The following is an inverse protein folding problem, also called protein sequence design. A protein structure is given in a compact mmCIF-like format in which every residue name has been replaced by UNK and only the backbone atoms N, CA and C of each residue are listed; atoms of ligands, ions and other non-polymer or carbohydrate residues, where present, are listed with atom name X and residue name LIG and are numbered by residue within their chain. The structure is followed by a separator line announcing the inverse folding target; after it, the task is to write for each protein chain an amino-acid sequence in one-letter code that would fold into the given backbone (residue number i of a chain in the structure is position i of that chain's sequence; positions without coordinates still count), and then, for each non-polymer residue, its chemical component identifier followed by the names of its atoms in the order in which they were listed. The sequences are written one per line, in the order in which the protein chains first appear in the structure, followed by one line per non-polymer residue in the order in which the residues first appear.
data_IF_251426179477
#
_entry.id   IF_251426179477
#
_cell.length_a   1.000
_cell.length_b   1.000
_cell.length_c   1.000
_cell.angle_alpha   90.00
_cell.angle_beta   90.00
_cell.angle_gamma   90.00
#
_symmetry.space_group_name_H-M   'P 1'
#
loop_
_entity.id
_entity.type
_entity.pdbx_description
1 polymer ?
#
# COMPACT_ATOMS: atom_id res chain seq x y z
N UNK A 1 -48.39 6.67 -3.82
CA UNK A 1 -47.78 7.57 -2.51
C UNK A 1 -48.24 9.10 -3.19
N UNK A 2 -48.49 9.94 -2.59
CA UNK A 2 -48.06 11.36 -1.89
C UNK A 2 -47.34 11.86 -2.33
N UNK A 3 -47.53 13.06 -2.84
CA UNK A 3 -46.04 13.33 -3.45
C UNK A 3 -45.02 13.58 -2.12
N UNK A 4 -45.30 13.45 -1.06
CA UNK A 4 -43.77 14.16 -0.13
C UNK A 4 -43.53 12.40 0.67
N UNK A 5 -44.10 11.76 0.13
CA UNK A 5 -43.76 10.35 0.26
C UNK A 5 -42.99 10.28 -0.81
N UNK A 6 -43.21 10.42 -1.95
CA UNK A 6 -41.88 10.45 -3.28
C UNK A 6 -40.59 10.93 -3.40
N UNK A 7 -40.91 12.28 -2.24
CA UNK A 7 -40.12 13.39 -2.65
C UNK A 7 -39.47 12.29 -1.54
N UNK A 8 -39.49 12.08 -0.18
CA UNK A 8 -38.76 11.32 0.86
C UNK A 8 -37.78 10.50 0.58
N UNK A 9 -38.29 9.16 -0.09
CA UNK A 9 -38.50 8.41 -1.42
C UNK A 9 -37.31 8.30 -2.01
N UNK A 10 -37.42 9.33 -3.04
CA UNK A 10 -36.50 9.73 -3.64
C UNK A 10 -34.90 10.09 -3.38
N UNK A 11 -35.14 11.13 -2.08
CA UNK A 11 -34.03 11.80 -1.49
C UNK A 11 -33.33 10.60 -0.54
N UNK A 12 -33.86 9.21 -0.12
CA UNK A 12 -33.33 8.21 0.54
C UNK A 12 -32.51 7.76 -0.42
N UNK A 13 -33.26 7.21 -1.44
CA UNK A 13 -32.69 6.01 -2.49
C UNK A 13 -31.33 7.03 -2.79
N UNK A 14 -31.21 8.72 -2.93
CA UNK A 14 -30.35 9.18 -4.18
C UNK A 14 -29.27 10.07 -2.54
N UNK A 15 -29.31 9.41 -1.59
CA UNK A 15 -28.67 9.96 -0.45
C UNK A 15 -28.83 11.39 -0.68
N UNK A 16 -29.03 12.64 -0.73
CA UNK A 16 -29.23 13.77 -0.90
C UNK A 16 -30.44 14.26 -0.18
N UNK A 17 -30.09 15.10 0.43
CA UNK A 17 -31.54 16.36 1.43
C UNK A 17 -32.41 17.24 0.50
N UNK A 18 -31.81 17.64 -0.47
CA UNK A 18 -32.35 18.92 -1.43
C UNK A 18 -32.32 18.59 -2.65
N UNK A 19 -33.39 19.31 -3.57
CA UNK A 19 -33.52 18.96 -4.66
C UNK A 19 -32.27 19.66 -5.66
N UNK A 20 -31.52 21.10 -5.15
CA UNK A 20 -30.46 20.86 -5.76
C UNK A 20 -29.32 19.97 -6.42
N UNK A 21 -28.93 18.96 -4.77
CA UNK A 21 -28.30 17.72 -4.95
C UNK A 21 -29.07 17.24 -5.94
N UNK A 22 -30.07 16.71 -5.74
CA UNK A 22 -30.48 15.82 -6.77
C UNK A 22 -30.67 15.87 -8.43
N UNK A 23 -30.80 17.19 -8.12
CA UNK A 23 -30.68 17.50 -10.07
C UNK A 23 -28.91 17.77 -10.17
N UNK A 24 -28.20 18.06 -9.23
CA UNK A 24 -26.79 17.66 -9.41
C UNK A 24 -25.76 16.41 -9.93
N UNK A 25 -26.50 15.81 -9.03
CA UNK A 25 -26.45 14.01 -9.12
C UNK A 25 -26.66 13.64 -10.31
N UNK A 26 -28.06 13.94 -10.90
CA UNK A 26 -28.81 13.30 -12.04
C UNK A 26 -29.22 14.35 -12.94
N UNK A 27 -28.14 14.16 -13.99
CA UNK A 27 -28.22 15.39 -15.24
C UNK A 27 -30.19 15.31 -15.80
N UNK A 28 -30.79 14.03 -15.55
CA UNK A 28 -31.94 13.93 -16.01
C UNK A 28 -33.22 14.78 -15.74
N UNK A 29 -33.05 14.87 -14.62
CA UNK A 29 -33.85 15.56 -13.51
C UNK A 29 -33.56 17.58 -13.71
N UNK A 30 -32.40 17.71 -14.29
CA UNK A 30 -32.58 18.85 -14.20
C UNK A 30 -33.30 20.16 -15.07
N UNK A 31 -34.39 19.20 -15.81
CA UNK A 31 -35.18 19.81 -16.37
C UNK A 31 -36.89 19.65 -15.96
N UNK A 32 -37.17 18.50 -14.61
CA UNK A 32 -38.13 18.51 -14.09
C UNK A 32 -38.37 19.49 -13.32
N UNK A 33 -39.68 19.75 -13.18
CA UNK A 33 -40.48 20.97 -12.64
C UNK A 33 -41.00 20.14 -11.17
N UNK A 34 -39.98 20.00 -10.16
CA UNK A 34 -40.17 19.13 -8.70
C UNK A 34 -40.90 19.81 -8.13
N UNK A 35 -42.25 20.77 -8.48
CA UNK A 35 -43.22 21.07 -7.64
C UNK A 35 -44.64 20.03 -8.06
N UNK A 36 -44.32 19.52 -9.19
CA UNK A 36 -45.25 18.49 -9.87
C UNK A 36 -45.45 17.07 -9.23
N UNK A 37 -46.60 16.10 -8.61
CA UNK A 37 -45.90 14.77 -8.69
C UNK A 37 -45.51 14.25 -9.37
N UNK A 38 -45.80 14.12 -10.68
CA UNK A 38 -45.68 13.48 -11.83
C UNK A 38 -43.78 13.35 -12.26
N UNK A 39 -43.18 14.62 -11.61
CA UNK A 39 -41.66 14.84 -12.02
C UNK A 39 -41.21 14.26 -10.52
N UNK A 40 -41.78 13.68 -9.89
CA UNK A 40 -41.56 13.08 -8.84
C UNK A 40 -41.50 11.67 -9.18
N UNK A 41 -42.57 10.97 -9.90
CA UNK A 41 -42.39 9.44 -10.18
C UNK A 41 -41.35 9.03 -11.20
N UNK A 42 -41.40 10.69 -11.81
CA UNK A 42 -40.17 10.44 -13.12
C UNK A 42 -38.40 10.32 -12.51
N UNK A 43 -38.09 10.69 -11.34
CA UNK A 43 -37.68 11.27 -10.60
C UNK A 43 -36.99 9.75 -9.70
N UNK A 44 -38.30 9.51 -9.28
CA UNK A 44 -37.81 7.49 -8.29
C UNK A 44 -37.78 6.87 -9.41
N UNK A 45 -38.49 6.40 -10.70
CA UNK A 45 -37.66 5.60 -12.05
C UNK A 45 -36.18 5.75 -11.77
N UNK A 46 -35.84 7.24 -12.43
CA UNK A 46 -34.32 7.72 -12.77
C UNK A 46 -33.99 7.27 -11.80
N UNK A 47 -34.37 7.01 -10.43
CA UNK A 47 -32.90 6.96 -9.48
C UNK A 47 -32.76 5.69 -9.24
N UNK A 48 -33.97 4.60 -8.94
CA UNK A 48 -34.15 3.15 -9.27
C UNK A 48 -33.16 2.35 -10.61
N UNK A 49 -33.60 2.69 -11.31
CA UNK A 49 -32.96 2.37 -12.49
C UNK A 49 -31.11 2.79 -12.45
N UNK A 50 -31.01 3.56 -12.14
CA UNK A 50 -29.26 4.17 -12.02
C UNK A 50 -29.02 3.23 -10.84
N UNK A 51 -29.33 3.00 -9.46
CA UNK A 51 -29.41 2.58 -8.50
C UNK A 51 -28.87 0.56 -8.96
N UNK A 52 -30.07 -0.05 -9.73
CA UNK A 52 -29.94 -0.92 -10.18
C UNK A 52 -29.06 -1.48 -11.15
N UNK A 53 -28.46 -0.12 -12.36
CA UNK A 53 -27.31 -0.08 -13.66
C UNK A 53 -25.80 -0.35 -12.62
N UNK A 54 -26.37 0.71 -11.30
CA UNK A 54 -24.63 0.39 -10.70
C UNK A 54 -24.51 -0.84 -10.25
N UNK A 55 -25.83 -1.12 -9.57
CA UNK A 55 -25.58 -2.68 -8.82
C UNK A 55 -25.08 -3.99 -9.70
N UNK A 56 -25.35 -3.81 -10.74
CA UNK A 56 -25.22 -4.77 -11.98
C UNK A 56 -23.99 -4.42 -12.28
N UNK A 57 -23.12 -3.33 -12.24
CA UNK A 57 -22.24 -3.17 -12.28
C UNK A 57 -20.98 -3.80 -11.43
N UNK A 58 -21.53 -3.50 -10.38
CA UNK A 58 -20.60 -3.89 -9.11
C UNK A 58 -20.44 -5.53 -9.23
N UNK A 59 -22.17 -5.91 -9.55
CA UNK A 59 -22.03 -7.48 -9.77
C UNK A 59 -20.85 -8.02 -10.62
N UNK A 60 -20.85 -7.51 -12.00
CA UNK A 60 -20.06 -7.44 -13.05
C UNK A 60 -19.57 -6.34 -13.23
N UNK A 61 -18.02 -6.09 -13.37
CA UNK A 61 -17.64 -4.89 -13.44
C UNK A 61 -17.38 -4.91 -14.54
N UNK A 62 -16.74 -3.89 -15.98
CA UNK A 62 -16.46 -4.08 -16.93
C UNK A 62 -14.88 -4.61 -16.94
N UNK A 63 -14.53 -5.46 -17.97
CA UNK A 63 -13.42 -6.19 -18.18
C UNK A 63 -12.19 -5.73 -17.77
N UNK A 64 -12.49 -3.84 -18.12
CA UNK A 64 -11.24 -3.06 -18.55
C UNK A 64 -10.76 -2.56 -16.47
N UNK A 65 -11.77 -2.61 -16.06
CA UNK A 65 -11.46 -2.47 -14.34
C UNK A 65 -10.88 -3.36 -13.89
N UNK A 66 -11.72 -5.26 -14.35
CA UNK A 66 -11.04 -6.51 -13.35
C UNK A 66 -10.11 -6.09 -13.89
N UNK A 67 -9.15 -6.26 -15.21
CA UNK A 67 -8.11 -5.79 -15.82
C UNK A 67 -6.82 -5.21 -14.65
N UNK A 68 -7.39 -4.17 -14.75
CA UNK A 68 -6.34 -3.01 -14.04
C UNK A 68 -6.78 -3.55 -12.29
N UNK A 69 -7.58 -4.17 -11.64
CA UNK A 69 -7.33 -4.57 -10.33
C UNK A 69 -6.73 -5.53 -10.25
N UNK A 70 -6.77 -6.29 -10.82
CA UNK A 70 -5.63 -7.61 -11.20
C UNK A 70 -3.92 -6.97 -11.15
N UNK A 71 -4.21 -6.22 -12.50
CA UNK A 71 -2.80 -6.04 -12.38
C UNK A 71 -1.90 -4.85 -11.38
N UNK A 72 -2.67 -4.01 -10.53
CA UNK A 72 -2.57 -3.64 -9.20
C UNK A 72 -2.44 -4.43 -8.48
N UNK A 73 -3.13 -5.60 -8.24
CA UNK A 73 -2.69 -6.46 -7.32
C UNK A 73 -1.17 -7.62 -7.26
N UNK A 74 -1.18 -7.76 -8.58
CA UNK A 74 -0.19 -8.76 -9.09
C UNK A 74 0.99 -7.84 -8.99
N UNK A 75 0.71 -6.55 -9.20
CA UNK A 75 2.18 -5.44 -9.06
C UNK A 75 2.33 -4.84 -7.28
N UNK A 76 1.48 -4.92 -6.40
CA UNK A 76 1.56 -4.93 -4.89
C UNK A 76 2.10 -6.17 -4.53
N UNK A 77 1.79 -7.41 -4.80
CA UNK A 77 2.17 -8.51 -4.30
C UNK A 77 3.72 -8.65 -4.98
N UNK A 78 4.10 -8.37 -5.71
CA UNK A 78 5.48 -8.41 -6.57
C UNK A 78 6.86 -7.62 -5.56
N UNK A 79 5.65 -6.12 -5.77
CA UNK A 79 6.66 -5.42 -4.13
C UNK A 79 6.88 -5.39 -3.04
N UNK A 80 5.95 -6.29 -2.45
CA UNK A 80 6.04 -6.69 -1.04
C UNK A 80 6.50 -7.82 -1.54
N UNK A 81 7.27 -8.77 -1.56
CA UNK A 81 7.97 -9.83 -1.98
C UNK A 81 9.25 -8.96 -1.93
N UNK A 82 9.61 -8.37 -2.94
CA UNK A 82 10.95 -7.74 -3.22
C UNK A 82 11.10 -7.04 -1.89
N UNK A 83 9.79 -6.10 -0.89
CA UNK A 83 10.52 -5.54 0.06
C UNK A 83 10.81 -6.40 1.27
N UNK A 84 10.53 -8.01 1.33
CA UNK A 84 10.71 -8.83 2.13
C UNK A 84 11.93 -9.14 1.97
N UNK A 85 12.65 -10.04 0.67
CA UNK A 85 13.86 -10.03 0.34
C UNK A 85 14.96 -8.77 1.27
N UNK A 86 14.62 -7.44 0.43
CA UNK A 86 15.19 -6.30 0.64
C UNK A 86 15.67 -6.76 2.37
N UNK A 87 14.66 -6.38 2.92
CA UNK A 87 14.86 -6.62 4.73
C UNK A 87 15.39 -7.95 4.93
N UNK A 88 15.11 -8.83 4.67
CA UNK A 88 16.80 -9.79 5.22
C UNK A 88 18.04 -9.84 4.18
N UNK A 89 18.10 -9.44 3.33
CA UNK A 89 19.49 -8.93 2.74
C UNK A 89 20.15 -7.73 3.77
N UNK A 90 19.17 -6.79 3.84
CA UNK A 90 20.01 -5.86 4.53
C UNK A 90 19.98 -6.30 6.27
N UNK A 91 19.31 -7.38 6.64
CA UNK A 91 19.62 -8.01 8.27
C UNK A 91 20.71 -8.86 8.01
N UNK A 92 21.87 -9.27 6.42
CA UNK A 92 22.76 -10.54 6.38
C UNK A 92 23.89 -9.42 5.88
N UNK A 93 23.33 -8.14 5.78
CA UNK A 93 24.85 -7.08 5.27
C UNK A 93 25.43 -6.57 7.12
N UNK A 94 24.15 -6.88 7.91
CA UNK A 94 24.39 -5.77 8.84
C UNK A 94 25.42 -7.03 9.95
N UNK A 95 24.90 -8.40 9.67
CA UNK A 95 25.44 -9.27 10.82
C UNK A 95 26.93 -9.99 10.22
N UNK A 96 27.10 -9.56 8.46
CA UNK A 96 28.62 -9.76 7.78
C UNK A 96 29.34 -8.66 7.94
N UNK A 97 29.04 -7.29 8.48
CA UNK A 97 29.78 -5.87 8.83
C UNK A 97 30.24 -6.44 10.05
N UNK A 98 29.55 -6.77 10.88
CA UNK A 98 29.82 -6.82 12.64
C UNK A 98 30.84 -8.11 12.60
N UNK A 99 30.74 -9.63 11.91
CA UNK A 99 31.69 -10.65 11.30
C UNK A 99 33.29 -10.18 10.89
N UNK A 100 33.27 -8.95 9.88
CA UNK A 100 34.62 -8.55 9.73
C UNK A 100 35.02 -7.96 10.64
N UNK A 101 34.55 -6.57 11.34
CA UNK A 101 34.72 -5.94 12.21
C UNK A 101 35.25 -7.25 13.03
N UNK A 102 34.72 -8.16 13.88
CA UNK A 102 35.27 -9.10 14.84
C UNK A 102 36.50 -9.75 14.18
N UNK A 103 36.70 -10.23 12.95
CA UNK A 103 38.07 -10.55 12.16
C UNK A 103 39.04 -9.73 11.80
N UNK A 104 38.69 -8.10 11.71
CA UNK A 104 39.76 -7.28 11.89
C UNK A 104 40.17 -7.59 13.52
N UNK A 105 39.93 -6.81 14.52
CA UNK A 105 40.32 -7.36 15.54
C UNK A 105 41.04 -8.43 16.50
N UNK A 106 40.46 -9.93 15.56
CA UNK A 106 41.34 -10.86 15.72
C UNK A 106 42.61 -10.83 15.12
N UNK A 107 42.71 -10.17 13.89
CA UNK A 107 43.57 -9.90 13.45
C UNK A 107 45.24 -9.21 13.79
N UNK A 108 44.55 -7.74 14.22
CA UNK A 108 45.31 -6.77 15.31
C UNK A 108 46.02 -7.43 16.46
N UNK A 109 45.12 -8.06 17.44
CA UNK A 109 45.26 -8.98 18.08
C UNK A 109 46.49 -10.32 17.94
N UNK A 110 46.51 -10.96 16.64
CA UNK A 110 47.10 -11.81 16.25
C UNK A 110 48.44 -11.09 15.97
N UNK A 111 48.37 -9.74 15.16
CA UNK A 111 49.58 -9.12 14.75
C UNK A 111 50.16 -8.58 15.89
N UNK A 112 49.59 -7.53 16.89
CA UNK A 112 50.69 -7.59 18.16
C UNK A 112 51.19 -8.86 19.21
N UNK A 113 50.41 -10.18 19.27
CA UNK A 113 51.25 -10.65 19.63
C UNK A 113 52.46 -11.56 19.11
N UNK A 114 52.52 -11.92 17.71
CA UNK A 114 53.50 -12.03 16.67
C UNK A 114 54.85 -10.97 17.21
N UNK A 115 54.01 -9.78 17.30
CA UNK A 115 55.36 -8.79 17.63
C UNK A 115 56.14 -8.82 18.54
N UNK A 116 55.50 -9.27 19.92
CA UNK A 116 56.05 -9.44 20.91
C UNK A 116 56.87 -10.57 20.74
N UNK A 117 56.24 -12.12 20.23
CA UNK A 117 57.19 -12.94 20.31
C UNK A 117 58.53 -13.16 18.92
N UNK A 118 58.67 -12.10 18.40
CA UNK A 118 59.68 -11.68 17.62
C UNK A 118 60.74 -10.71 18.37
N UNK A 119 59.93 -9.95 19.04
CA UNK A 119 61.16 -9.20 20.36
C UNK A 119 61.41 -10.31 20.98
N UNK A 120 60.88 -11.43 21.78
CA UNK A 120 61.24 -12.15 22.90
C UNK A 120 62.30 -12.97 22.44
N UNK A 121 61.87 -13.29 21.39
CA UNK A 121 62.99 -14.19 20.32
C UNK A 121 64.20 -13.67 20.21
N UNK A 122 64.45 -12.52 19.77
CA UNK A 122 65.28 -11.20 19.66
C UNK A 122 66.14 -11.16 20.67
N UNK A 123 65.27 -10.67 22.06
CA UNK A 123 66.16 -10.85 23.00
C UNK A 123 67.04 -12.75 23.60
N UNK A 124 66.36 -13.08 23.41
CA UNK A 124 67.05 -14.62 23.98
C UNK A 124 68.24 -14.75 22.59
N UNK A 125 68.07 -14.58 21.47
CA UNK A 125 69.00 -14.80 20.82
C UNK A 125 70.52 -13.66 20.93
N UNK A 126 69.97 -12.89 21.28
CA UNK A 126 71.45 -11.96 21.88
C UNK A 126 72.20 -12.40 22.83
N UNK A 127 71.48 -12.61 23.83
CA UNK A 127 71.62 -13.36 25.05
C UNK A 127 72.14 -14.50 25.10
N UNK A 128 72.00 -15.34 24.09
CA UNK A 128 72.94 -16.99 23.60
C UNK A 128 74.50 -16.48 23.21
N UNK A 129 74.17 -15.54 22.16
CA UNK A 129 75.41 -14.93 21.72
C UNK A 129 76.53 -14.12 22.67
N UNK A 130 76.02 -14.06 23.49
CA UNK A 130 76.76 -13.13 24.89
C UNK A 130 77.79 -14.23 25.63
N UNK A 131 76.79 -15.37 25.90
CA UNK A 131 77.42 -16.77 27.07
C UNK A 131 78.23 -17.51 26.14
#
# INVERSE_FOLDING_TARGET
MKRDELKAKVYELSEVTTTGQLKAKYEELKTLDMRRKASWEKALTIVQKQRDDFQKWLENPPEEYQELFAEIETVSNEYNQKLIEAKKLGKEVILLADSVEELAKECEAEADSLKQEVKVARRAKKQAELN
#
